data_IF_628830849798
#
_entry.id   IF_628830849798
#
_cell.length_a   1.000
_cell.length_b   1.000
_cell.length_c   1.000
_cell.angle_alpha   90.00
_cell.angle_beta   90.00
_cell.angle_gamma   90.00
#
_symmetry.space_group_name_H-M   'P 1'
#
loop_
_entity.id
_entity.type
_entity.pdbx_description
1 polymer ?
#
# COMPACT_ATOMS: atom_id res chain seq x y z
N UNK A 1 42.86 -15.31 57.13
CA UNK A 1 42.46 -14.55 55.87
C UNK A 1 40.80 -14.89 56.20
N UNK A 2 40.25 -13.28 55.73
CA UNK A 2 39.42 -13.02 55.74
C UNK A 2 38.67 -12.97 54.47
N UNK A 3 37.20 -13.33 54.44
CA UNK A 3 36.66 -13.86 53.29
C UNK A 3 35.47 -12.44 53.54
N UNK A 4 35.48 -11.78 52.15
CA UNK A 4 35.12 -10.70 52.22
C UNK A 4 33.79 -11.16 51.46
N UNK A 5 32.71 -11.01 51.97
CA UNK A 5 31.06 -10.97 51.42
C UNK A 5 30.93 -9.58 50.32
N UNK A 6 31.26 -9.87 49.18
CA UNK A 6 30.75 -8.41 48.47
C UNK A 6 29.10 -8.82 48.34
N UNK A 7 28.37 -8.20 49.09
CA UNK A 7 26.84 -7.88 48.56
C UNK A 7 26.74 -7.21 46.96
N UNK A 8 26.42 -7.71 46.33
CA UNK A 8 26.21 -7.12 45.00
C UNK A 8 24.43 -6.91 45.78
N UNK A 9 24.18 -5.69 45.89
CA UNK A 9 22.99 -4.97 45.66
C UNK A 9 22.03 -4.44 44.33
N UNK A 10 21.64 -5.19 44.06
CA UNK A 10 20.36 -5.10 42.60
C UNK A 10 19.54 -3.59 43.47
N UNK A 11 19.85 -2.66 42.91
CA UNK A 11 19.01 -1.68 43.03
C UNK A 11 17.58 -2.14 42.57
N UNK A 12 16.85 -2.44 43.32
CA UNK A 12 15.52 -2.50 42.82
C UNK A 12 14.40 -1.60 42.68
N UNK A 13 14.24 -1.52 41.41
CA UNK A 13 13.79 0.02 40.62
C UNK A 13 12.92 -0.17 39.75
N UNK A 14 11.87 0.73 39.53
CA UNK A 14 10.96 1.19 38.67
C UNK A 14 11.80 1.58 37.09
N UNK A 15 11.37 0.59 36.60
CA UNK A 15 12.14 1.56 34.87
C UNK A 15 11.01 1.72 33.97
N UNK A 16 10.80 2.64 32.83
CA UNK A 16 9.94 3.58 32.11
C UNK A 16 10.63 3.27 30.92
N UNK A 17 9.80 2.09 30.12
CA UNK A 17 10.07 1.64 29.01
C UNK A 17 9.07 1.65 28.26
N UNK A 18 9.22 1.23 26.57
CA UNK A 18 8.55 0.87 25.35
C UNK A 18 7.28 2.00 25.14
N UNK A 19 8.50 3.27 24.94
CA UNK A 19 7.72 4.72 24.61
C UNK A 19 7.35 4.43 23.65
N UNK A 20 5.97 5.14 22.99
CA UNK A 20 5.12 5.29 21.72
C UNK A 20 4.72 6.25 21.30
N UNK A 21 4.22 6.79 20.49
CA UNK A 21 3.62 8.38 19.43
C UNK A 21 2.84 7.66 18.77
N UNK A 22 1.50 7.58 18.67
CA UNK A 22 0.38 7.49 18.38
C UNK A 22 0.65 5.89 17.83
N UNK A 23 0.98 5.15 19.20
CA UNK A 23 0.87 3.43 18.85
C UNK A 23 2.31 2.95 18.52
N UNK A 24 3.17 3.79 17.94
CA UNK A 24 4.27 3.63 17.01
C UNK A 24 5.34 3.85 18.23
N UNK A 25 6.83 3.07 17.91
CA UNK A 25 7.80 3.40 18.16
C UNK A 25 8.61 4.37 17.34
N UNK A 26 9.25 5.33 17.92
CA UNK A 26 9.95 6.75 17.01
C UNK A 26 9.35 6.62 15.42
N UNK A 27 8.26 6.89 15.82
CA UNK A 27 7.22 6.98 14.19
C UNK A 27 8.01 8.35 13.35
N UNK A 28 7.94 7.66 11.99
CA UNK A 28 8.66 8.66 11.08
C UNK A 28 7.81 9.77 10.43
N UNK A 29 7.18 10.64 10.28
CA UNK A 29 6.04 11.59 9.39
C UNK A 29 4.36 11.78 9.68
N UNK A 30 4.47 11.42 11.03
CA UNK A 30 2.83 11.41 11.23
C UNK A 30 2.23 12.95 11.12
N UNK A 31 1.17 13.20 10.71
CA UNK A 31 0.29 14.63 11.06
C UNK A 31 -0.96 14.97 11.81
N UNK A 32 -0.46 13.79 12.75
CA UNK A 32 -1.69 14.06 13.78
C UNK A 32 -0.90 15.05 14.76
N UNK A 33 -1.71 16.17 14.67
CA UNK A 33 -1.31 17.50 15.82
C UNK A 33 -1.21 17.49 16.95
N UNK A 34 -1.46 16.95 17.63
CA UNK A 34 -1.64 16.32 19.34
C UNK A 34 -1.46 14.84 19.12
N UNK A 35 -0.07 15.02 18.79
CA UNK A 35 0.26 12.98 19.34
C UNK A 35 -0.48 13.12 20.25
N UNK A 36 -0.56 11.54 20.87
CA UNK A 36 -0.64 10.45 21.71
C UNK A 36 0.32 9.79 22.50
N UNK A 37 1.20 10.37 23.68
CA UNK A 37 2.13 9.27 24.28
C UNK A 37 1.29 8.08 25.27
N UNK A 38 2.58 7.30 24.77
CA UNK A 38 2.43 6.28 25.82
C UNK A 38 3.32 5.47 26.65
N UNK A 39 3.32 4.90 27.83
CA UNK A 39 4.74 4.49 28.32
C UNK A 39 4.43 3.09 28.86
N UNK A 40 5.37 2.30 29.35
CA UNK A 40 5.27 1.09 30.10
C UNK A 40 5.95 1.56 31.63
N UNK A 41 5.25 1.17 33.26
CA UNK A 41 6.08 1.05 34.29
C UNK A 41 6.59 -0.29 34.67
N UNK A 42 7.54 -0.58 34.73
CA UNK A 42 8.35 -1.71 34.74
C UNK A 42 8.52 -1.75 36.25
N UNK A 43 8.82 -2.55 36.94
CA UNK A 43 9.05 -2.58 38.31
C UNK A 43 9.19 -4.14 38.93
N UNK A 44 10.10 -4.12 39.95
CA UNK A 44 10.51 -5.58 40.70
C UNK A 44 9.28 -6.14 41.97
N UNK A 45 9.03 -4.93 42.12
CA UNK A 45 8.12 -5.50 43.44
C UNK A 45 6.24 -5.34 42.99
N UNK A 46 5.17 -5.75 43.45
CA UNK A 46 4.51 -5.69 43.12
C UNK A 46 3.48 -4.89 43.74
N UNK A 47 2.21 -4.33 43.22
CA UNK A 47 1.14 -3.41 43.50
C UNK A 47 1.91 -1.76 42.92
N UNK A 48 3.05 -1.64 42.80
CA UNK A 48 3.47 -0.43 42.18
C UNK A 48 2.63 0.57 41.41
N UNK A 49 2.11 1.65 41.50
CA UNK A 49 1.44 1.98 40.32
C UNK A 49 2.14 3.65 39.80
N UNK A 50 2.38 4.23 38.70
CA UNK A 50 2.57 5.75 38.69
C UNK A 50 1.54 6.42 39.58
N UNK A 51 2.21 7.51 40.11
CA UNK A 51 1.27 8.52 40.83
C UNK A 51 1.62 9.74 40.06
N UNK A 52 2.41 10.32 39.76
CA UNK A 52 2.15 11.41 38.96
C UNK A 52 3.53 11.04 37.44
N UNK A 53 2.69 12.01 36.64
CA UNK A 53 4.34 12.24 35.31
C UNK A 53 4.83 12.99 35.13
N UNK A 54 5.76 13.77 34.59
CA UNK A 54 6.36 14.84 33.94
C UNK A 54 7.02 14.26 32.41
N UNK A 55 6.05 14.88 31.31
CA UNK A 55 6.87 14.96 30.17
C UNK A 55 7.55 16.28 29.68
N UNK A 56 8.78 15.75 28.68
CA UNK A 56 9.67 16.77 28.45
C UNK A 56 9.97 16.23 26.61
N UNK A 57 9.72 17.14 26.43
CA UNK A 57 9.41 17.33 24.32
C UNK A 57 10.86 18.51 24.24
N UNK A 58 11.43 18.10 23.47
CA UNK A 58 12.74 18.85 23.06
C UNK A 58 13.42 19.10 21.35
N UNK A 59 14.36 19.90 21.06
CA UNK A 59 14.39 20.03 19.65
C UNK A 59 16.12 19.11 19.16
N UNK A 60 16.51 18.13 21.05
CA UNK A 60 17.49 17.78 21.21
C UNK A 60 17.61 16.68 22.20
N UNK A 61 18.07 15.43 21.51
CA UNK A 61 18.65 15.15 22.58
C UNK A 61 19.27 15.08 24.12
N UNK A 62 20.59 16.17 23.67
CA UNK A 62 20.96 16.76 25.37
C UNK A 62 20.40 17.58 25.89
N UNK A 63 19.18 18.32 25.53
CA UNK A 63 18.57 19.15 26.49
C UNK A 63 17.23 18.16 27.44
N UNK A 64 17.02 17.00 26.38
CA UNK A 64 16.59 16.15 27.33
C UNK A 64 17.45 15.59 28.57
N UNK A 65 18.62 15.28 28.41
CA UNK A 65 19.58 14.80 29.35
C UNK A 65 19.93 15.81 30.11
N UNK A 66 19.73 17.30 29.76
CA UNK A 66 19.50 17.58 31.01
C UNK A 66 18.24 18.50 31.95
N UNK A 67 17.12 17.45 31.47
CA UNK A 67 15.94 17.51 32.13
C UNK A 67 15.88 18.84 31.57
N UNK A 68 15.44 19.65 30.29
CA UNK A 68 14.94 20.37 29.67
C UNK A 68 14.41 20.21 28.42
N UNK A 69 12.64 20.66 28.67
CA UNK A 69 12.10 20.40 27.73
C UNK A 69 11.64 22.19 26.40
N UNK A 70 12.61 22.22 25.81
CA UNK A 70 12.36 23.50 25.06
C UNK A 70 11.27 23.68 24.37
N UNK A 71 11.04 22.39 23.95
CA UNK A 71 9.47 22.84 22.91
C UNK A 71 8.12 22.16 23.57
N UNK A 72 8.22 21.79 24.63
CA UNK A 72 7.23 21.20 25.80
C UNK A 72 8.08 20.64 27.42
N UNK A 73 7.11 21.05 28.19
CA UNK A 73 7.51 20.69 29.53
C UNK A 73 5.75 20.97 30.14
N UNK A 74 5.29 19.65 30.64
CA UNK A 74 3.72 19.21 31.05
C UNK A 74 3.90 19.74 32.59
N UNK A 75 5.30 19.84 32.91
CA UNK A 75 4.81 20.23 34.49
C UNK A 75 4.56 18.79 35.27
N UNK A 76 4.54 18.55 36.70
CA UNK A 76 4.11 17.78 37.25
C UNK A 76 2.93 17.24 37.08
N UNK A 77 2.19 16.32 36.60
CA UNK A 77 0.75 15.97 36.46
C UNK A 77 0.13 14.78 37.18
N UNK A 78 -0.24 15.59 38.55
CA UNK A 78 -0.81 14.08 39.38
C UNK A 78 -1.89 13.18 38.56
N UNK A 79 -1.31 12.10 37.88
CA UNK A 79 -2.37 11.46 37.26
C UNK A 79 -1.76 9.70 37.28
N UNK A 80 -2.53 8.68 37.36
CA UNK A 80 -1.72 7.49 37.11
C UNK A 80 -2.04 7.26 35.75
N UNK A 81 -2.23 8.00 34.83
CA UNK A 81 -3.03 7.55 32.81
C UNK A 81 -1.08 7.58 32.65
N UNK A 82 -1.08 6.59 31.68
CA UNK A 82 0.20 6.06 31.41
C UNK A 82 -0.10 5.62 29.84
N UNK A 83 -1.26 6.31 29.33
CA UNK A 83 -1.32 5.49 27.96
C UNK A 83 -2.25 6.69 27.03
N UNK A 84 -2.09 6.80 25.95
CA UNK A 84 -2.73 8.14 25.37
C UNK A 84 -2.69 9.50 25.56
N UNK A 85 -1.55 9.93 26.39
CA UNK A 85 -1.88 11.00 26.91
C UNK A 85 -1.67 12.25 25.87
N UNK A 86 -2.27 13.24 25.87
CA UNK A 86 -2.42 13.77 24.14
C UNK A 86 -1.17 14.54 24.72
N UNK A 87 -0.47 15.40 23.71
CA UNK A 87 0.67 16.31 23.47
C UNK A 87 -0.06 17.82 23.64
N UNK A 88 0.49 18.36 24.74
CA UNK A 88 -0.80 19.67 24.89
C UNK A 88 0.76 20.80 24.90
N UNK A 89 1.34 20.69 24.00
CA UNK A 89 2.70 21.86 23.91
C UNK A 89 2.31 22.88 22.85
N UNK A 90 2.91 23.73 22.65
CA UNK A 90 3.04 24.50 21.02
C UNK A 90 2.64 23.61 20.29
N UNK A 91 1.91 24.63 18.92
CA UNK A 91 1.72 23.97 18.10
C UNK A 91 3.12 23.28 17.33
N UNK A 92 3.07 22.08 16.82
CA UNK A 92 4.16 21.34 16.28
C UNK A 92 3.96 21.71 14.43
N UNK A 93 5.38 21.59 14.18
CA UNK A 93 6.25 22.22 12.72
C UNK A 93 6.24 21.06 11.87
N UNK A 94 5.86 21.25 10.63
CA UNK A 94 5.81 20.19 9.59
C UNK A 94 7.48 19.62 9.42
N UNK A 95 8.03 18.51 9.53
CA UNK A 95 9.18 17.63 8.63
C UNK A 95 10.59 17.86 10.09
N UNK A 96 9.48 18.33 11.40
CA UNK A 96 10.48 18.61 12.22
C UNK A 96 10.85 17.09 13.19
N UNK A 97 12.09 16.71 13.40
CA UNK A 97 11.90 15.86 14.69
C UNK A 97 11.80 16.40 15.67
N UNK A 98 10.89 15.72 17.04
CA UNK A 98 10.93 15.80 18.14
C UNK A 98 11.51 14.43 18.82
N UNK A 99 12.23 14.85 20.00
CA UNK A 99 12.44 14.39 20.87
C UNK A 99 11.92 14.38 22.36
N UNK A 100 11.49 13.18 22.89
CA UNK A 100 10.73 13.31 24.17
C UNK A 100 11.25 12.23 25.33
N UNK A 101 11.13 12.13 26.79
CA UNK A 101 11.15 11.61 27.85
C UNK A 101 10.05 11.90 28.97
N UNK A 102 9.61 10.91 29.72
CA UNK A 102 9.09 11.10 30.80
C UNK A 102 9.61 10.49 31.98
N UNK A 103 9.07 11.14 33.07
CA UNK A 103 9.56 11.26 34.06
C UNK A 103 7.99 10.70 35.07
N UNK A 104 8.17 9.65 35.59
CA UNK A 104 7.37 9.29 36.51
C UNK A 104 7.54 9.03 38.30
N UNK A 105 6.36 9.51 39.42
CA UNK A 105 6.89 9.14 40.16
C UNK A 105 5.56 8.28 40.93
N UNK A 106 6.02 7.00 41.57
CA UNK A 106 5.51 5.68 41.75
C UNK A 106 4.84 5.94 43.13
N UNK A 107 3.83 4.96 43.57
CA UNK A 107 3.05 5.07 45.06
C UNK A 107 3.78 4.88 45.81
N UNK A 108 5.23 4.24 45.97
CA UNK A 108 6.29 3.86 47.20
C UNK A 108 7.16 5.25 47.24
N UNK A 109 6.99 6.13 46.30
CA UNK A 109 7.57 7.62 46.30
C UNK A 109 8.37 7.19 46.28
N UNK A 110 9.12 6.45 44.71
CA UNK A 110 10.49 6.30 43.83
C UNK A 110 9.68 7.06 42.48
N UNK A 111 11.06 7.52 41.98
CA UNK A 111 11.07 8.16 40.63
C UNK A 111 11.39 6.82 39.79
N UNK A 112 11.33 6.77 38.45
CA UNK A 112 11.59 6.50 37.34
C UNK A 112 11.58 7.25 35.89
N UNK A 113 13.02 7.20 35.20
CA UNK A 113 12.70 7.95 33.57
C UNK A 113 12.81 7.23 32.61
N UNK A 114 12.90 7.47 31.65
CA UNK A 114 12.60 6.73 30.56
C UNK A 114 13.84 7.40 29.58
N UNK A 115 14.46 6.43 29.15
CA UNK A 115 15.57 7.10 27.55
C UNK A 115 14.47 8.14 26.62
N UNK A 116 15.49 8.90 26.49
CA UNK A 116 15.20 9.88 25.10
C UNK A 116 14.36 9.04 24.20
N UNK A 117 13.12 9.01 23.81
CA UNK A 117 12.11 8.70 22.27
C UNK A 117 12.17 10.17 21.41
N UNK A 118 11.72 9.82 20.28
CA UNK A 118 11.44 10.65 19.28
C UNK A 118 10.28 10.08 18.85
N UNK A 119 9.86 11.62 17.76
CA UNK A 119 9.02 10.87 16.47
C UNK A 119 9.18 12.15 15.36
N UNK A 120 8.84 11.85 14.57
CA UNK A 120 8.99 13.30 13.58
C UNK A 120 7.79 13.87 12.76
N UNK A 121 7.06 15.34 12.81
CA UNK A 121 6.26 14.87 11.72
C UNK A 121 6.51 15.59 10.46
N UNK A 122 4.96 15.06 9.34
CA UNK A 122 4.99 14.98 8.27
C UNK A 122 4.78 16.09 7.42
N UNK A 123 4.47 15.87 6.26
CA UNK A 123 3.63 17.32 5.45
C UNK A 123 2.74 17.90 6.27
N UNK A 124 2.19 18.66 6.79
CA UNK A 124 1.22 19.15 7.46
C UNK A 124 0.35 20.20 7.00
N UNK A 125 0.51 21.17 6.05
CA UNK A 125 -0.18 21.88 5.36
C UNK A 125 0.23 21.44 3.69
N UNK A 126 -1.08 21.67 2.76
CA UNK A 126 -1.01 21.10 1.54
C UNK A 126 0.11 22.14 0.75
N UNK A 127 0.76 23.24 1.30
CA UNK A 127 1.51 24.16 0.74
C UNK A 127 3.26 23.68 1.25
N UNK A 128 3.39 22.44 2.21
CA UNK A 128 4.24 21.67 2.16
C UNK A 128 5.02 21.14 1.17
N UNK A 129 4.20 20.49 0.76
CA UNK A 129 4.14 19.75 -0.63
C UNK A 129 4.41 20.58 -1.83
N UNK A 130 5.81 20.52 -2.89
CA UNK A 130 6.45 21.27 -3.59
C UNK A 130 6.51 20.55 -4.69
N UNK A 131 6.27 19.19 -4.59
CA UNK A 131 6.23 18.14 -5.72
C UNK A 131 4.69 18.15 -6.52
N UNK A 132 5.11 18.25 -7.78
CA UNK A 132 3.90 17.51 -8.85
C UNK A 132 3.95 15.84 -8.63
N UNK A 133 2.24 15.50 -9.20
CA UNK A 133 2.28 14.30 -9.64
C UNK A 133 2.78 14.34 -11.20
N UNK A 134 2.99 12.88 -11.30
CA UNK A 134 4.11 12.50 -12.11
C UNK A 134 3.67 11.43 -12.83
N UNK A 135 3.61 11.13 -13.87
CA UNK A 135 3.29 9.86 -14.75
C UNK A 135 3.52 9.87 -15.86
N UNK A 136 3.21 8.69 -16.89
CA UNK A 136 3.38 8.10 -18.32
C UNK A 136 1.46 8.45 -18.32
N UNK A 137 1.49 9.16 -19.52
CA UNK A 137 -0.10 9.17 -20.27
C UNK A 137 0.28 8.46 -21.69
N UNK A 138 0.80 8.05 -22.13
CA UNK A 138 1.15 7.31 -23.39
C UNK A 138 0.80 5.83 -22.93
N UNK A 139 0.04 5.08 -23.39
CA UNK A 139 0.31 3.44 -23.31
C UNK A 139 1.38 3.53 -24.30
N UNK A 140 1.93 1.75 -23.69
CA UNK A 140 3.39 1.72 -24.50
C UNK A 140 2.49 0.84 -25.85
N UNK A 141 3.19 1.15 -26.96
CA UNK A 141 2.56 0.08 -27.93
C UNK A 141 2.44 -0.76 -28.15
N UNK A 142 3.17 -1.70 -27.31
CA UNK A 142 3.52 -3.66 -27.04
C UNK A 142 2.18 -3.70 -26.52
N UNK A 143 1.92 -4.66 -25.87
CA UNK A 143 1.16 -5.54 -25.80
C UNK A 143 1.29 -6.98 -25.41
N UNK A 144 1.42 -7.83 -24.66
CA UNK A 144 1.70 -9.31 -24.52
C UNK A 144 0.78 -9.67 -26.07
N UNK A 145 1.86 -10.89 -26.44
CA UNK A 145 0.87 -11.52 -27.55
C UNK A 145 -0.07 -11.55 -27.48
N UNK A 146 -0.74 -12.57 -26.35
CA UNK A 146 -1.96 -12.96 -25.93
C UNK A 146 -2.62 -12.34 -25.96
N UNK A 147 -2.40 -10.37 -25.51
CA UNK A 147 -3.42 -9.84 -25.62
C UNK A 147 -3.48 -9.24 -27.36
N UNK A 148 -3.04 -8.90 -27.53
CA UNK A 148 -2.46 -8.51 -29.04
C UNK A 148 -3.36 -9.54 -29.93
N UNK A 149 -3.58 -10.94 -29.37
CA UNK A 149 -4.63 -11.59 -30.03
C UNK A 149 -5.99 -12.06 -29.95
N UNK A 150 -6.31 -10.79 -28.90
CA UNK A 150 -7.95 -10.66 -28.28
C UNK A 150 -7.96 -9.49 -29.03
N UNK A 151 -7.50 -8.18 -29.10
CA UNK A 151 -7.83 -6.81 -29.12
C UNK A 151 -8.87 -6.73 -30.44
N UNK A 152 -9.64 -6.01 -30.04
CA UNK A 152 -10.79 -5.55 -31.25
C UNK A 152 -11.62 -6.68 -31.49
N UNK A 153 -11.44 -7.88 -31.04
CA UNK A 153 -12.39 -9.42 -30.85
C UNK A 153 -13.80 -9.21 -29.73
N UNK A 154 -14.81 -9.20 -30.20
CA UNK A 154 -15.89 -9.92 -29.16
C UNK A 154 -15.37 -11.19 -28.18
N UNK A 155 -15.66 -10.95 -26.81
CA UNK A 155 -15.39 -12.39 -26.64
C UNK A 155 -16.14 -13.61 -26.95
N UNK A 156 -15.58 -14.70 -26.90
CA UNK A 156 -15.98 -16.23 -27.59
C UNK A 156 -17.03 -16.34 -26.66
N UNK A 157 -18.08 -16.82 -26.59
CA UNK A 157 -19.10 -17.41 -25.53
C UNK A 157 -19.57 -18.58 -26.14
N UNK A 158 -19.02 -19.58 -25.35
CA UNK A 158 -19.24 -20.89 -25.71
C UNK A 158 -20.36 -22.09 -24.98
N UNK A 159 -21.39 -21.75 -24.97
CA UNK A 159 -22.53 -22.41 -24.06
C UNK A 159 -22.00 -24.38 -24.06
N UNK A 160 -22.21 -24.46 -23.31
CA UNK A 160 -21.64 -26.17 -22.92
C UNK A 160 -22.79 -27.04 -22.29
N UNK A 161 -23.91 -26.44 -21.62
CA UNK A 161 -24.99 -27.00 -21.06
C UNK A 161 -26.03 -25.22 -20.96
N UNK A 162 -27.53 -25.88 -21.49
CA UNK A 162 -28.27 -25.22 -21.03
C UNK A 162 -29.32 -25.78 -20.61
N UNK A 163 -29.62 -25.66 -19.63
CA UNK A 163 -31.21 -26.15 -19.20
C UNK A 163 -32.09 -25.47 -18.35
N UNK A 164 -33.57 -25.52 -19.04
CA UNK A 164 -34.55 -25.06 -18.59
C UNK A 164 -36.24 -25.64 -18.05
N UNK A 165 -36.00 -25.37 -17.24
CA UNK A 165 -37.29 -25.96 -16.27
C UNK A 165 -36.93 -26.23 -15.29
N UNK A 166 -37.30 -27.53 -14.05
CA UNK A 166 -37.41 -27.72 -12.56
C UNK A 166 -35.85 -28.31 -12.83
N UNK A 167 -35.19 -28.04 -12.20
CA UNK A 167 -33.38 -28.55 -12.13
C UNK A 167 -33.64 -29.36 -11.38
N UNK A 168 -34.69 -30.16 -10.02
CA UNK A 168 -34.17 -31.25 -9.94
C UNK A 168 -35.22 -32.11 -10.34
N UNK A 169 -35.49 -32.19 -11.67
CA UNK A 169 -36.58 -33.08 -11.70
C UNK A 169 -36.33 -33.35 -13.56
N UNK A 170 -35.62 -34.39 -14.18
CA UNK A 170 -35.75 -34.53 -15.63
C UNK A 170 -36.33 -34.49 -16.34
N UNK A 171 -37.50 -35.19 -15.71
CA UNK A 171 -38.92 -34.87 -16.54
C UNK A 171 -39.72 -34.21 -16.85
N UNK A 172 -39.36 -32.80 -16.42
CA UNK A 172 -39.61 -31.59 -16.21
C UNK A 172 -38.74 -30.33 -16.82
N UNK A 173 -37.58 -30.66 -17.68
CA UNK A 173 -36.61 -29.94 -18.22
C UNK A 173 -36.51 -29.94 -19.64
N UNK A 174 -35.73 -28.63 -20.55
CA UNK A 174 -35.41 -28.86 -21.46
C UNK A 174 -34.18 -28.61 -21.84
N UNK A 175 -33.29 -29.23 -22.70
CA UNK A 175 -32.15 -28.42 -23.15
C UNK A 175 -31.98 -27.55 -24.49
N UNK A 176 -31.67 -25.95 -23.78
CA UNK A 176 -31.85 -25.34 -24.71
C UNK A 176 -30.25 -25.23 -25.26
N UNK A 177 -29.45 -25.72 -25.05
CA UNK A 177 -27.65 -24.99 -25.62
C UNK A 177 -27.51 -24.96 -26.98
N UNK A 178 -28.59 -25.69 -27.89
CA UNK A 178 -28.17 -24.88 -29.43
C UNK A 178 -28.92 -23.40 -29.65
N UNK A 179 -30.34 -23.60 -28.67
CA UNK A 179 -31.33 -22.19 -28.84
C UNK A 179 -30.39 -21.24 -27.99
N UNK A 180 -29.94 -21.24 -27.30
CA UNK A 180 -28.97 -20.23 -26.50
C UNK A 180 -27.76 -19.96 -27.40
N UNK A 181 -27.00 -21.13 -27.70
CA UNK A 181 -25.67 -21.16 -28.82
C UNK A 181 -26.30 -20.31 -29.61
N UNK A 182 -27.36 -20.55 -30.76
CA UNK A 182 -27.95 -19.38 -31.61
C UNK A 182 -28.13 -18.07 -31.05
N UNK A 183 -28.67 -17.83 -29.91
CA UNK A 183 -29.10 -16.81 -29.56
C UNK A 183 -27.77 -15.63 -29.28
N UNK A 184 -26.90 -16.52 -28.98
CA UNK A 184 -25.37 -15.44 -28.48
C UNK A 184 -24.56 -15.08 -30.18
N UNK A 185 -24.65 -15.90 -31.11
CA UNK A 185 -23.86 -16.05 -31.99
C UNK A 185 -24.37 -15.27 -32.80
N UNK A 186 -25.93 -14.46 -32.91
CA UNK A 186 -26.38 -13.38 -33.61
C UNK A 186 -26.42 -12.11 -32.25
N UNK A 187 -25.07 -12.09 -31.53
CA UNK A 187 -24.89 -10.97 -31.06
C UNK A 187 -26.02 -10.55 -29.64
N UNK A 188 -27.36 -11.52 -29.47
CA UNK A 188 -28.19 -11.42 -28.12
C UNK A 188 -27.75 -11.92 -27.14
N UNK A 189 -27.52 -10.96 -25.65
CA UNK A 189 -26.74 -12.00 -24.83
C UNK A 189 -27.58 -11.49 -23.47
N UNK A 190 -28.61 -10.30 -23.80
CA UNK A 190 -29.41 -10.42 -22.64
C UNK A 190 -30.27 -11.83 -22.60
N UNK A 191 -30.43 -12.71 -21.60
CA UNK A 191 -31.49 -13.98 -22.07
C UNK A 191 -32.38 -13.68 -20.48
N UNK A 192 -33.83 -14.07 -21.38
CA UNK A 192 -34.99 -13.68 -20.49
C UNK A 192 -35.47 -15.06 -20.89
N UNK A 193 -35.43 -16.00 -20.18
CA UNK A 193 -35.60 -17.32 -20.18
C UNK A 193 -37.41 -17.58 -20.17
N UNK A 194 -38.25 -17.60 -21.29
CA UNK A 194 -39.56 -17.65 -20.98
C UNK A 194 -39.80 -19.33 -21.89
N UNK A 195 -41.38 -19.67 -21.75
CA UNK A 195 -41.70 -21.32 -22.72
C UNK A 195 -41.68 -20.44 -24.10
N UNK A 196 -42.00 -19.20 -24.38
CA UNK A 196 -41.72 -18.87 -25.95
C UNK A 196 -40.38 -18.81 -26.18
N UNK A 197 -39.04 -18.38 -25.49
CA UNK A 197 -38.03 -18.23 -25.64
C UNK A 197 -37.76 -20.10 -25.92
N UNK A 198 -38.04 -21.19 -25.20
CA UNK A 198 -37.94 -22.64 -25.11
C UNK A 198 -38.71 -23.33 -26.07
N UNK A 199 -39.55 -22.71 -26.68
CA UNK A 199 -40.39 -23.26 -27.58
C UNK A 199 -41.60 -24.28 -26.75
N UNK A 200 -41.60 -24.23 -25.94
CA UNK A 200 -43.01 -24.94 -24.90
C UNK A 200 -42.50 -24.64 -23.46
N UNK A 201 -43.87 -25.32 -22.69
CA UNK A 201 -43.22 -24.94 -21.30
C UNK A 201 -43.34 -26.55 -20.39
N UNK A 202 -41.95 -26.68 -19.95
CA UNK A 202 -41.42 -28.38 -19.62
C UNK A 202 -42.26 -28.53 -18.53
N UNK A 203 -42.61 -27.95 -17.78
CA UNK A 203 -43.68 -27.74 -16.27
C UNK A 203 -44.57 -26.27 -16.11
N UNK A 204 -45.87 -27.09 -16.80
CA UNK A 204 -47.11 -26.42 -16.85
C UNK A 204 -47.46 -25.90 -15.39
N UNK A 205 -47.51 -24.53 -14.86
CA UNK A 205 -47.78 -24.35 -13.57
C UNK A 205 -47.11 -24.03 -12.45
N UNK A 206 -45.62 -24.32 -13.06
CA UNK A 206 -44.22 -24.43 -12.22
C UNK A 206 -43.40 -23.95 -12.46
N UNK A 207 -42.87 -22.78 -11.47
CA UNK A 207 -41.65 -21.89 -12.02
C UNK A 207 -40.31 -22.74 -12.10
N UNK A 208 -40.30 -22.00 -13.56
CA UNK A 208 -38.53 -22.89 -14.09
C UNK A 208 -37.61 -21.46 -13.41
N UNK A 209 -36.26 -22.41 -13.74
CA UNK A 209 -35.31 -21.72 -14.09
C UNK A 209 -34.40 -21.74 -14.97
N UNK A 210 -33.47 -21.12 -15.72
CA UNK A 210 -32.34 -21.73 -16.71
C UNK A 210 -30.88 -21.81 -15.87
N UNK A 211 -30.18 -23.05 -16.22
CA UNK A 211 -29.00 -23.33 -15.79
C UNK A 211 -28.37 -23.35 -16.81
N UNK A 212 -27.01 -22.42 -16.90
CA UNK A 212 -26.21 -22.50 -17.77
C UNK A 212 -24.87 -22.46 -17.33
N UNK A 213 -23.86 -23.63 -18.15
CA UNK A 213 -22.82 -23.48 -18.04
C UNK A 213 -21.84 -23.42 -19.71
N UNK A 214 -21.09 -21.59 -19.61
CA UNK A 214 -20.30 -21.75 -20.98
C UNK A 214 -19.14 -21.36 -20.67
N UNK A 215 -18.55 -21.28 -21.50
CA UNK A 215 -16.97 -20.56 -21.52
C UNK A 215 -16.95 -19.21 -21.92
N UNK A 216 -16.43 -18.10 -21.54
CA UNK A 216 -16.24 -16.86 -22.32
C UNK A 216 -14.69 -16.95 -21.95
N UNK A 217 -14.22 -16.64 -23.45
CA UNK A 217 -12.70 -16.72 -23.74
C UNK A 217 -11.92 -18.30 -22.99
N UNK A 218 -12.49 -19.01 -23.30
CA UNK A 218 -12.24 -20.62 -22.49
C UNK A 218 -12.29 -20.11 -20.98
N UNK A 219 -12.78 -19.29 -20.48
CA UNK A 219 -12.69 -19.39 -18.55
C UNK A 219 -14.50 -19.78 -18.27
N UNK A 220 -14.33 -20.72 -18.06
CA UNK A 220 -15.65 -21.51 -17.76
C UNK A 220 -16.27 -20.71 -16.33
N UNK A 221 -18.11 -20.63 -16.71
CA UNK A 221 -18.73 -19.42 -16.26
C UNK A 221 -19.98 -20.43 -16.17
N UNK A 222 -20.67 -19.92 -14.67
CA UNK A 222 -21.91 -20.98 -14.19
C UNK A 222 -23.43 -19.75 -14.15
N UNK A 223 -24.74 -20.14 -14.38
CA UNK A 223 -25.67 -19.11 -14.02
C UNK A 223 -26.76 -19.87 -14.03
N UNK A 224 -27.72 -18.91 -12.84
CA UNK A 224 -28.81 -19.60 -13.17
C UNK A 224 -29.57 -18.30 -12.64
N UNK A 225 -30.80 -18.54 -13.76
CA UNK A 225 -31.80 -17.19 -13.66
C UNK A 225 -33.21 -17.94 -13.43
N UNK A 226 -34.16 -17.22 -12.75
CA UNK A 226 -35.53 -17.76 -12.24
C UNK A 226 -36.19 -17.37 -14.56
N UNK A 227 -37.16 -18.07 -14.08
CA UNK A 227 -38.74 -17.68 -15.24
C UNK A 227 -38.69 -16.03 -15.31
N UNK A 228 -38.66 -15.38 -16.66
CA UNK A 228 -39.02 -14.11 -16.79
C UNK A 228 -38.24 -13.22 -15.93
N UNK A 229 -36.81 -13.57 -15.44
CA UNK A 229 -35.68 -12.52 -15.03
C UNK A 229 -34.86 -12.47 -16.22
N UNK A 230 -34.32 -10.85 -16.28
CA UNK A 230 -33.26 -11.09 -17.59
C UNK A 230 -31.74 -11.65 -16.54
N UNK A 231 -31.16 -12.45 -17.76
CA UNK A 231 -29.59 -12.65 -17.11
C UNK A 231 -28.59 -12.26 -18.40
N UNK A 232 -27.89 -11.23 -17.88
CA UNK A 232 -26.88 -10.52 -18.68
C UNK A 232 -25.73 -11.62 -19.12
N UNK A 233 -25.48 -11.99 -20.26
CA UNK A 233 -24.31 -12.93 -20.37
C UNK A 233 -23.31 -11.80 -20.75
N UNK A 234 -23.38 -10.22 -20.37
CA UNK A 234 -22.87 -8.76 -21.27
C UNK A 234 -21.95 -8.91 -19.53
N UNK A 235 -22.12 -8.85 -18.43
CA UNK A 235 -21.23 -9.11 -16.97
C UNK A 235 -20.31 -9.16 -16.62
N UNK A 236 -19.29 -9.54 -17.62
CA UNK A 236 -17.95 -10.15 -17.94
C UNK A 236 -17.45 -9.40 -19.35
N UNK A 237 -17.96 -8.51 -19.47
CA UNK A 237 -17.70 -8.31 -21.17
C UNK A 237 -16.69 -7.24 -21.69
N UNK A 238 -16.70 -6.70 -19.94
CA UNK A 238 -15.43 -5.00 -20.21
C UNK A 238 -14.04 -6.52 -19.89
N UNK A 239 -13.50 -6.15 -21.28
CA UNK A 239 -12.35 -7.10 -21.41
C UNK A 239 -11.20 -5.59 -20.62
N UNK A 240 -11.07 -6.35 -19.34
CA UNK A 240 -9.81 -5.58 -18.52
C UNK A 240 -8.69 -5.47 -19.06
N UNK A 241 -8.16 -4.65 -19.17
CA UNK A 241 -6.86 -3.83 -19.62
C UNK A 241 -6.51 -3.58 -18.46
N UNK A 242 -5.11 -4.21 -18.75
CA UNK A 242 -3.68 -4.03 -17.24
C UNK A 242 -2.55 -3.21 -18.60
N UNK A 243 -2.13 -2.69 -17.87
CA UNK A 243 -0.99 -1.80 -18.56
C UNK A 243 0.48 -2.28 -18.18
N UNK A 244 1.36 -1.89 -18.90
CA UNK A 244 3.01 -2.23 -18.04
C UNK A 244 2.64 -1.43 -16.94
N UNK A 245 3.60 -1.86 -16.10
CA UNK A 245 4.38 -0.73 -14.69
C UNK A 245 5.01 0.24 -15.21
N UNK A 246 4.46 1.75 -15.23
CA UNK A 246 6.04 2.66 -15.33
C UNK A 246 6.84 2.83 -14.14
N UNK A 247 7.66 2.85 -15.20
CA UNK A 247 9.66 3.56 -14.19
C UNK A 247 9.22 4.48 -14.25
N UNK A 248 10.19 5.40 -13.42
CA UNK A 248 9.78 6.93 -13.47
C UNK A 248 11.34 6.96 -12.85
N UNK A 249 12.12 7.73 -13.27
CA UNK A 249 13.34 8.52 -12.67
C UNK A 249 13.91 9.60 -12.57
N UNK A 250 15.16 10.49 -11.64
CA UNK A 250 15.72 11.17 -11.86
C UNK A 250 16.89 11.23 -11.16
N UNK A 251 18.08 11.82 -11.98
CA UNK A 251 19.15 11.81 -11.22
C UNK A 251 19.62 13.28 -10.70
N UNK A 252 20.10 13.12 -9.60
CA UNK A 252 20.27 14.76 -8.62
C UNK A 252 21.89 14.69 -8.27
N UNK A 253 21.88 15.84 -7.90
CA UNK A 253 22.90 16.24 -7.25
C UNK A 253 23.58 16.44 -5.16
N UNK A 254 24.22 15.57 -4.44
CA UNK A 254 24.12 15.50 -3.00
C UNK A 254 25.45 16.15 -2.46
N UNK A 255 25.55 17.63 -2.41
CA UNK A 255 26.37 18.25 -2.49
C UNK A 255 27.71 18.25 -1.35
N UNK A 256 27.10 17.78 -0.28
CA UNK A 256 27.34 17.47 0.91
C UNK A 256 27.61 16.80 1.80
N UNK A 257 28.22 16.22 2.58
CA UNK A 257 28.05 14.96 3.55
C UNK A 257 26.49 15.39 4.34
N UNK A 258 25.86 14.57 4.04
CA UNK A 258 24.23 14.60 4.70
C UNK A 258 24.34 14.08 6.25
N UNK A 259 23.60 15.60 6.79
CA UNK A 259 23.03 15.21 7.91
C UNK A 259 21.70 13.75 8.54
N UNK A 260 21.17 14.47 7.55
CA UNK A 260 19.31 13.92 7.70
C UNK A 260 19.46 13.59 5.99
N UNK A 261 18.32 12.84 5.93
CA UNK A 261 17.41 12.94 4.97
C UNK A 261 16.38 11.99 4.57
N UNK A 262 15.05 12.45 4.02
CA UNK A 262 13.55 12.06 4.27
C UNK A 262 12.70 12.11 3.21
N UNK A 263 12.30 10.78 2.85
CA UNK A 263 11.40 10.98 1.56
C UNK A 263 10.20 10.88 2.10
N UNK A 264 9.73 11.72 1.18
CA UNK A 264 7.95 11.70 1.60
C UNK A 264 7.14 11.04 -0.16
N UNK A 265 6.28 9.98 0.24
CA UNK A 265 5.91 9.69 -1.03
C UNK A 265 4.48 8.91 -1.36
N UNK A 266 3.82 9.00 -2.08
CA UNK A 266 2.88 8.41 -2.60
C UNK A 266 2.37 8.02 -3.73
N UNK A 267 1.38 7.43 -4.24
CA UNK A 267 1.08 7.31 -5.51
C UNK A 267 -0.67 7.00 -5.52
N UNK A 268 -1.20 7.81 -6.75
CA UNK A 268 -2.35 7.05 -7.42
C UNK A 268 -2.14 5.67 -8.07
N UNK A 269 -2.41 4.63 -7.25
CA UNK A 269 -1.67 3.50 -7.43
C UNK A 269 -0.99 2.73 -6.63
N UNK A 270 0.05 1.65 -6.76
CA UNK A 270 0.55 1.51 -6.11
C UNK A 270 2.23 1.95 -6.31
N UNK A 271 3.27 1.96 -5.28
CA UNK A 271 4.44 2.55 -5.60
C UNK A 271 5.46 1.72 -4.66
N UNK A 272 6.53 1.27 -5.54
CA UNK A 272 7.78 1.03 -5.25
C UNK A 272 8.96 1.81 -5.09
N UNK A 273 9.61 2.32 -4.46
CA UNK A 273 10.71 3.27 -4.55
C UNK A 273 12.02 2.59 -4.59
N UNK A 274 13.11 3.16 -4.76
CA UNK A 274 14.24 2.89 -4.82
C UNK A 274 15.68 3.95 -5.29
N UNK A 275 16.71 3.88 -4.14
CA UNK A 275 17.60 5.03 -4.30
C UNK A 275 18.75 4.76 -4.55
N UNK A 276 19.62 4.50 -5.36
CA UNK A 276 21.10 4.08 -5.67
C UNK A 276 20.70 2.94 -5.58
N UNK A 277 20.03 2.42 -6.37
CA UNK A 277 19.71 0.99 -6.50
C UNK A 277 19.50 0.65 -5.84
N UNK A 278 19.24 0.47 -4.54
CA UNK A 278 18.86 -0.45 -3.64
C UNK A 278 17.25 0.14 -3.44
N UNK A 279 16.25 -0.35 -3.01
CA UNK A 279 15.00 -0.70 -2.41
C UNK A 279 14.80 0.30 -1.39
N UNK A 280 13.81 1.63 -1.12
CA UNK A 280 13.29 2.29 0.15
C UNK A 280 12.44 1.69 0.77
N UNK A 281 12.62 1.16 1.68
CA UNK A 281 12.06 0.34 2.94
C UNK A 281 11.52 -1.03 2.47
N UNK A 282 10.76 -1.56 3.65
CA UNK A 282 10.61 -2.99 3.09
C UNK A 282 9.11 -3.54 2.90
N UNK A 283 8.23 -2.31 3.05
CA UNK A 283 6.99 -2.13 3.09
C UNK A 283 6.39 -2.37 1.52
N UNK A 284 4.87 -2.87 1.42
CA UNK A 284 4.47 -3.24 0.22
C UNK A 284 2.92 -2.65 -0.12
N UNK A 285 2.63 -2.71 -1.28
CA UNK A 285 1.14 -2.04 -1.65
C UNK A 285 0.93 -0.56 -1.36
N UNK A 286 2.17 -0.02 -1.30
CA UNK A 286 1.59 1.38 -0.71
C UNK A 286 1.52 2.63 -1.73
N UNK A 287 0.49 3.65 -1.55
CA UNK A 287 -0.14 4.20 0.03
C UNK A 287 -1.35 3.21 0.43
N UNK A 288 -1.58 2.13 0.18
CA UNK A 288 -3.02 1.08 0.43
C UNK A 288 -3.89 1.69 -0.69
N UNK A 289 -5.32 1.08 0.19
CA UNK A 289 -6.54 1.47 -0.72
C UNK A 289 -7.32 2.19 0.66
N UNK A 290 -7.66 3.19 -0.27
CA UNK A 290 -8.86 4.65 0.68
C UNK A 290 -9.59 5.14 -0.58
N UNK A 291 -10.90 5.86 -0.35
CA UNK A 291 -11.51 6.55 -1.17
C UNK A 291 -10.60 7.72 -1.82
N UNK A 292 -9.62 7.18 -2.96
CA UNK A 292 -8.76 8.69 -3.43
C UNK A 292 -9.09 9.73 -3.56
N UNK A 293 -10.45 10.15 -3.70
CA UNK A 293 -11.10 11.29 -3.97
C UNK A 293 -11.29 12.00 -2.44
N UNK A 294 -11.29 10.53 -1.46
CA UNK A 294 -11.27 12.32 -0.52
C UNK A 294 -9.86 12.00 0.32
N UNK A 295 -8.88 11.26 0.28
CA UNK A 295 -8.03 11.00 0.61
C UNK A 295 -7.16 10.65 -0.11
N UNK A 296 -5.67 10.49 0.22
CA UNK A 296 -4.40 9.48 0.00
C UNK A 296 -3.35 9.65 0.56
N UNK A 297 -3.37 8.10 1.48
CA UNK A 297 -2.10 8.34 2.46
C UNK A 297 -0.76 8.59 1.75
N UNK A 298 0.23 8.73 2.17
CA UNK A 298 2.05 9.09 2.19
C UNK A 298 2.73 8.67 3.31
N UNK A 299 4.12 7.80 2.72
CA UNK A 299 4.79 7.26 3.73
C UNK A 299 6.16 8.27 3.82
N UNK A 300 6.60 8.50 4.97
CA UNK A 300 8.11 9.23 4.92
C UNK A 300 8.95 7.81 5.68
N UNK A 301 10.38 7.65 4.59
CA UNK A 301 11.21 7.10 5.01
C UNK A 301 12.34 7.68 5.11
N UNK A 302 13.37 7.51 6.09
CA UNK A 302 14.63 7.73 6.67
C UNK A 302 15.54 7.23 5.22
N UNK A 303 15.85 7.95 4.69
CA UNK A 303 17.10 7.73 3.21
C UNK A 303 18.39 8.04 3.77
N UNK A 304 18.68 8.30 4.74
CA UNK A 304 20.19 9.58 4.91
C UNK A 304 21.40 8.63 4.85
N UNK A 305 21.15 7.19 5.21
CA UNK A 305 22.27 6.10 5.16
C UNK A 305 22.32 5.76 3.45
N UNK A 306 21.47 6.32 2.87
CA UNK A 306 21.48 5.88 1.44
C UNK A 306 21.61 6.47 0.42
N UNK A 307 22.07 8.31 0.75
CA UNK A 307 22.91 8.55 -0.16
C UNK A 307 24.40 8.46 -0.16
N UNK A 308 24.51 9.21 -1.19
CA UNK A 308 26.40 9.45 -1.16
C UNK A 308 26.49 11.01 -1.38
N UNK A 309 27.62 11.55 -1.60
CA UNK A 309 28.09 12.83 -2.08
C UNK A 309 28.22 12.67 -3.52
N UNK A 310 27.75 13.61 -4.33
CA UNK A 310 28.08 13.57 -6.04
C UNK A 310 26.53 12.93 -6.55
N UNK A 311 26.47 12.31 -7.64
CA UNK A 311 25.20 11.70 -8.50
C UNK A 311 24.91 10.79 -7.63
N UNK A 312 23.63 11.20 -7.84
CA UNK A 312 22.56 10.04 -6.60
C UNK A 312 22.03 10.00 -8.30
N UNK A 313 20.82 8.88 -7.56
CA UNK A 313 19.49 8.73 -8.80
C UNK A 313 18.36 7.89 -7.65
N UNK A 314 17.06 8.27 -7.61
CA UNK A 314 15.70 8.39 -7.40
C UNK A 314 15.09 7.95 -8.39
N UNK A 315 14.51 6.23 -8.60
CA UNK A 315 13.61 5.63 -8.86
C UNK A 315 12.06 5.52 -8.63
N UNK A 316 11.19 4.64 -9.09
CA UNK A 316 9.55 4.66 -8.78
C UNK A 316 9.20 3.72 -9.45
N UNK A 317 8.43 2.72 -9.47
CA UNK A 317 7.68 1.94 -10.07
C UNK A 317 6.33 1.76 -9.96
N UNK A 318 5.61 2.44 -10.66
CA UNK A 318 4.48 2.72 -10.04
C UNK A 318 3.64 0.83 -10.57
N UNK A 319 2.70 0.70 -10.05
CA UNK A 319 1.75 -0.27 -10.12
C UNK A 319 0.18 -0.02 -9.75
N UNK A 320 -0.90 -1.00 -10.72
CA UNK A 320 -2.05 -0.58 -10.65
C UNK A 320 -2.66 -0.10 -9.49
N UNK A 321 -2.58 -1.11 -8.57
CA UNK A 321 -3.37 -1.08 -7.15
C UNK A 321 -4.74 -1.20 -7.03
N UNK A 322 -4.97 -0.46 -5.70
CA UNK A 322 -6.81 -0.67 -5.93
C UNK A 322 -6.98 0.89 -7.09
N UNK A 323 -6.60 1.95 -7.07
CA UNK A 323 -6.93 2.82 -7.84
C UNK A 323 -7.09 2.86 -9.15
N UNK A 324 -6.66 1.68 -10.55
CA UNK A 324 -6.96 1.33 -11.43
C UNK A 324 -7.01 -0.25 -11.65
N UNK A 325 -6.44 -1.08 -10.90
CA UNK A 325 -6.68 -2.43 -11.14
C UNK A 325 -8.47 -2.95 -10.92
N UNK A 326 -8.40 -4.21 -10.74
CA UNK A 326 -9.51 -4.81 -10.44
C UNK A 326 -10.17 -4.85 -9.22
N UNK A 327 -11.10 -4.10 -8.77
CA UNK A 327 -11.55 -4.17 -6.99
C UNK A 327 -12.93 -4.86 -6.92
N UNK A 328 -12.82 -6.40 -6.82
CA UNK A 328 -13.46 -7.57 -6.68
C UNK A 328 -15.03 -6.87 -7.55
N UNK A 329 -16.24 -7.07 -7.47
CA UNK A 329 -17.48 -7.02 -8.33
C UNK A 329 -16.97 -5.91 -8.86
N UNK A 330 -16.42 -4.65 -8.43
CA UNK A 330 -16.52 -2.92 -8.73
C UNK A 330 -16.14 -3.15 -10.31
N UNK A 331 -15.45 -4.01 -10.43
CA UNK A 331 -14.22 -3.78 -12.04
C UNK A 331 -12.90 -2.92 -11.80
N UNK A 332 -12.32 -2.79 -12.88
CA UNK A 332 -11.19 -1.78 -12.88
C UNK A 332 -11.54 -0.36 -13.17
N UNK A 333 -10.85 0.80 -13.04
CA UNK A 333 -10.49 2.03 -13.10
C UNK A 333 -11.40 2.87 -12.46
N UNK A 334 -11.85 2.55 -11.05
CA UNK A 334 -12.46 3.09 -10.28
C UNK A 334 -12.51 4.35 -9.68
N UNK A 335 -11.31 4.75 -9.52
CA UNK A 335 -10.76 5.97 -9.46
C UNK A 335 -10.20 6.73 -10.21
N UNK A 336 -9.34 6.46 -11.30
CA UNK A 336 -9.05 6.71 -12.28
C UNK A 336 -7.96 6.14 -13.31
N UNK A 337 -7.51 6.64 -14.16
CA UNK A 337 -6.99 5.51 -15.33
C UNK A 337 -5.72 5.97 -15.82
N UNK A 338 -4.93 6.71 -15.17
CA UNK A 338 -3.57 7.04 -15.27
C UNK A 338 -3.05 7.20 -13.78
N UNK A 339 -1.83 6.44 -13.99
CA UNK A 339 -0.98 6.15 -12.38
C UNK A 339 -0.14 7.61 -12.53
N UNK A 340 0.06 7.96 -10.90
CA UNK A 340 0.42 8.90 -10.82
C UNK A 340 1.35 8.53 -9.73
N UNK A 341 2.74 8.75 -9.55
CA UNK A 341 3.92 9.18 -8.41
C UNK A 341 3.92 10.88 -8.05
N UNK A 342 3.86 10.71 -6.71
CA UNK A 342 4.20 11.76 -6.18
C UNK A 342 5.32 12.08 -4.63
N UNK A 343 6.57 12.63 -5.08
CA UNK A 343 7.80 12.24 -4.21
C UNK A 343 8.87 13.70 -3.72
N UNK A 344 8.95 13.80 -2.61
CA UNK A 344 9.49 15.13 -2.27
C UNK A 344 10.52 14.46 -0.88
N UNK A 345 12.16 14.62 -1.13
CA UNK A 345 13.34 14.32 -0.49
C UNK A 345 13.92 15.45 0.18
N UNK A 346 13.40 15.38 1.30
CA UNK A 346 14.44 16.66 2.16
C UNK A 346 15.69 16.15 2.42
N UNK A 347 16.30 16.64 2.43
CA UNK A 347 18.30 16.44 2.73
C UNK A 347 18.60 17.34 3.62
N UNK A 348 18.93 17.54 4.38
CA UNK A 348 19.92 18.57 5.99
C UNK A 348 21.31 17.86 5.33
N UNK A 349 22.12 18.99 5.60
CA UNK A 349 23.43 18.94 5.34
C UNK A 349 24.01 18.89 6.85
N UNK A 350 25.41 18.29 7.41
CA UNK A 350 26.04 18.82 7.95
C UNK A 350 26.75 20.46 8.45
N UNK A 351 26.45 21.23 7.52
CA UNK A 351 27.04 22.57 7.03
C UNK A 351 26.10 23.49 7.23
N UNK A 352 24.34 22.55 7.89
CA UNK A 352 23.62 23.49 7.94
C UNK A 352 22.54 24.35 6.57
N UNK A 353 22.77 23.55 6.16
CA UNK A 353 22.04 24.19 4.85
C UNK A 353 21.16 22.59 4.22
N UNK A 354 20.54 23.00 3.66
CA UNK A 354 18.84 21.95 3.24
C UNK A 354 19.16 21.97 2.09
N UNK A 355 18.69 20.72 0.94
CA UNK A 355 17.68 20.52 -0.56
C UNK A 355 16.86 19.81 -0.46
N UNK A 356 15.71 20.29 -1.16
CA UNK A 356 14.21 19.53 -1.81
C UNK A 356 14.34 18.85 -3.21
N UNK A 357 14.38 17.62 -3.23
CA UNK A 357 14.15 17.07 -4.53
C UNK A 357 12.81 16.64 -4.32
N UNK A 358 12.44 16.99 -5.62
CA UNK A 358 10.85 16.61 -6.05
C UNK A 358 10.67 15.91 -7.02
N UNK A 359 9.44 15.09 -7.27
CA UNK A 359 8.88 14.88 -8.51
C UNK A 359 8.11 16.02 -9.26
N UNK A 360 9.03 16.21 -10.60
CA UNK A 360 8.87 17.77 -11.31
C UNK A 360 8.77 17.29 -12.80
N UNK A 361 8.61 17.94 -13.70
CA UNK A 361 8.64 17.58 -15.13
C UNK A 361 10.55 17.13 -15.71
N UNK A 362 11.56 17.08 -14.88
CA UNK A 362 12.71 16.72 -14.85
C UNK A 362 12.89 15.26 -14.95
N UNK A 363 11.70 14.61 -14.22
CA UNK A 363 11.97 13.11 -14.31
C UNK A 363 11.76 12.63 -15.86
N UNK A 364 11.97 11.77 -15.72
CA UNK A 364 11.89 11.05 -17.31
C UNK A 364 11.12 9.28 -16.82
N UNK A 365 10.37 8.83 -17.95
CA UNK A 365 9.70 7.38 -17.56
C UNK A 365 9.78 6.53 -18.62
N UNK A 366 9.71 5.41 -18.41
CA UNK A 366 9.80 4.35 -19.50
C UNK A 366 8.65 3.08 -19.20
N UNK A 367 8.49 2.04 -19.96
CA UNK A 367 8.33 0.88 -19.29
C UNK A 367 8.88 0.01 -19.27
N UNK A 368 9.10 -1.13 -18.50
CA UNK A 368 10.07 -1.90 -18.42
C UNK A 368 9.39 -3.64 -18.24
N UNK A 369 10.15 -4.50 -17.29
CA UNK A 369 9.41 -6.07 -17.38
C UNK A 369 8.07 -5.99 -16.98
N UNK A 370 7.53 -5.65 -15.86
CA UNK A 370 6.14 -5.95 -15.44
C UNK A 370 5.48 -5.33 -16.74
N UNK A 371 4.85 -6.29 -17.20
CA UNK A 371 3.95 -6.32 -18.10
C UNK A 371 2.49 -5.51 -18.05
N UNK A 372 2.42 -6.36 -16.87
CA UNK A 372 0.93 -6.10 -16.20
C UNK A 372 0.98 -6.32 -14.73
N UNK A 373 0.50 -5.61 -13.74
CA UNK A 373 0.16 -5.57 -12.51
C UNK A 373 -0.91 -5.61 -11.97
N UNK A 374 -2.02 -6.29 -11.71
CA UNK A 374 -2.89 -6.29 -10.41
C UNK A 374 -3.06 -7.00 -9.28
N UNK A 375 -4.12 -6.56 -8.46
CA UNK A 375 -4.37 -7.08 -7.08
C UNK A 375 -5.12 -8.97 -7.45
N UNK A 376 -5.64 -8.74 -8.21
CA UNK A 376 -6.22 -10.06 -8.43
C UNK A 376 -6.29 -10.60 -9.65
N UNK A 377 -5.84 -10.37 -10.66
CA UNK A 377 -5.20 -10.90 -12.15
C UNK A 377 -3.83 -11.66 -11.78
N UNK A 378 -3.02 -10.55 -11.06
CA UNK A 378 -1.62 -11.37 -11.06
C UNK A 378 -0.60 -10.49 -11.41
N UNK A 379 1.00 -10.80 -11.64
CA UNK A 379 1.61 -10.07 -12.45
C UNK A 379 1.83 -10.85 -13.51
N UNK A 380 2.45 -10.10 -14.64
CA UNK A 380 3.04 -10.99 -15.94
C UNK A 380 4.98 -9.73 -16.13
N UNK A 381 5.81 -10.79 -15.61
CA UNK A 381 6.84 -10.26 -15.79
C UNK A 381 7.73 -11.03 -16.85
N UNK A 382 8.89 -9.80 -17.66
CA UNK A 382 9.13 -10.28 -18.49
C UNK A 382 11.05 -10.23 -18.67
N UNK A 383 11.75 -10.86 -18.42
CA UNK A 383 12.95 -10.61 -17.64
C UNK A 383 13.74 -9.93 -19.20
N UNK A 384 13.39 -10.66 -19.80
CA UNK A 384 14.44 -10.08 -20.90
C UNK A 384 14.30 -8.18 -21.18
N UNK A 385 13.58 -7.75 -20.89
CA UNK A 385 13.08 -6.30 -20.91
C UNK A 385 13.50 -5.62 -19.36
N UNK A 386 14.15 -6.11 -18.80
CA UNK A 386 14.78 -5.65 -17.22
C UNK A 386 16.20 -4.45 -18.13
N UNK A 387 16.20 -3.46 -17.13
CA UNK A 387 16.96 -1.97 -17.45
C UNK A 387 17.90 -2.31 -15.93
N UNK A 388 18.89 -3.06 -16.54
CA UNK A 388 19.78 -2.75 -15.18
C UNK A 388 20.37 -1.50 -15.11
N UNK A 389 20.43 -1.13 -13.95
CA UNK A 389 21.05 -0.22 -13.45
C UNK A 389 20.00 1.08 -13.40
N UNK A 390 18.80 1.41 -14.04
CA UNK A 390 17.82 2.12 -14.30
C UNK A 390 17.74 3.02 -12.94
N UNK A 391 18.10 2.47 -11.66
CA UNK A 391 17.67 3.10 -10.63
C UNK A 391 19.28 3.45 -9.87
N UNK A 392 19.98 3.80 -10.56
CA UNK A 392 21.30 4.24 -10.64
C UNK A 392 21.86 5.49 -11.40
N UNK A 393 22.86 6.54 -10.56
CA UNK A 393 23.43 7.59 -11.35
C UNK A 393 24.18 7.25 -12.01
N UNK A 394 24.31 7.78 -13.64
CA UNK A 394 24.75 7.14 -14.94
C UNK A 394 24.28 6.65 -16.21
N UNK A 395 23.16 5.94 -15.60
CA UNK A 395 22.14 5.17 -16.46
C UNK A 395 22.03 6.36 -17.72
N UNK A 396 22.34 5.67 -18.99
CA UNK A 396 21.85 6.03 -20.52
C UNK A 396 20.15 6.41 -20.34
N UNK A 397 19.09 7.22 -19.88
CA UNK A 397 17.89 7.10 -20.14
C UNK A 397 17.54 7.86 -21.18
N UNK A 398 18.86 8.43 -22.00
CA UNK A 398 18.32 9.10 -23.49
C UNK A 398 17.10 8.75 -24.41
N UNK A 399 16.77 7.47 -24.27
CA UNK A 399 15.12 7.08 -24.87
C UNK A 399 14.05 6.99 -24.13
N UNK A 400 14.37 7.13 -22.80
CA UNK A 400 13.06 7.60 -22.14
C UNK A 400 12.40 8.52 -22.15
N UNK A 401 11.35 8.87 -21.93
CA UNK A 401 10.03 10.16 -22.71
C UNK A 401 9.98 10.79 -21.26
N UNK A 402 9.52 11.73 -21.37
CA UNK A 402 9.43 13.13 -20.44
C UNK A 402 7.90 12.58 -19.79
N UNK A 403 7.69 12.75 -18.63
CA UNK A 403 6.88 12.36 -17.84
C UNK A 403 5.92 13.43 -18.12
N UNK A 404 4.79 13.30 -17.68
CA UNK A 404 3.46 14.28 -17.50
C UNK A 404 3.42 14.99 -16.58
N UNK A 405 3.17 15.80 -16.16
CA UNK A 405 2.72 16.17 -14.37
C UNK A 405 1.34 16.69 -14.45
N UNK A 406 0.73 16.57 -13.13
CA UNK A 406 -0.57 16.70 -12.52
C UNK A 406 -1.31 15.57 -12.66
N UNK A 407 -2.63 15.82 -12.07
CA UNK A 407 -3.70 14.77 -11.40
C UNK A 407 -5.31 15.22 -11.61
N UNK A 408 -5.81 14.92 -11.88
CA UNK A 408 -7.22 14.92 -12.08
C UNK A 408 -7.91 14.83 -11.00
N UNK A 409 -7.19 14.19 -9.78
CA UNK A 409 -7.70 14.72 -8.14
C UNK A 409 -6.92 15.17 -7.41
N UNK A 410 -7.55 15.85 -6.52
CA UNK A 410 -7.00 17.05 -5.51
C UNK A 410 -7.80 16.51 -4.13
N UNK A 411 -7.62 15.49 -4.02
CA UNK A 411 -7.52 15.10 -2.50
C UNK A 411 -6.51 15.49 -1.75
N UNK A 412 -6.53 15.55 -0.54
CA UNK A 412 -5.58 15.73 0.42
C UNK A 412 -5.00 14.68 0.76
N UNK A 413 -3.12 15.14 1.04
CA UNK A 413 -2.49 13.90 1.20
C UNK A 413 -2.03 13.96 2.82
N UNK A 414 -2.75 13.04 3.31
CA UNK A 414 -2.64 12.42 4.38
C UNK A 414 -1.36 11.04 5.33
N UNK A 415 -0.45 11.31 6.41
CA UNK A 415 0.58 10.32 7.10
C UNK A 415 -0.77 8.83 6.86
N UNK A 416 0.22 7.83 6.26
CA UNK A 416 -0.79 6.80 6.84
C UNK A 416 -0.21 6.12 8.24
N UNK A 417 -2.01 5.63 8.35
CA UNK A 417 -2.38 5.65 9.91
C UNK A 417 -1.82 4.62 10.69
N UNK A 418 -1.26 3.55 10.42
CA UNK A 418 -0.97 2.18 10.80
C UNK A 418 0.03 1.39 10.23
N UNK A 419 0.35 -0.09 10.67
CA UNK A 419 1.39 -1.03 10.22
C UNK A 419 1.46 -0.91 8.72
N UNK A 420 2.15 -0.78 7.71
CA UNK A 420 1.82 -0.90 6.47
C UNK A 420 2.56 -2.44 6.10
N UNK A 421 1.65 -2.96 5.13
CA UNK A 421 2.13 -4.50 4.79
C UNK A 421 3.49 -4.79 4.26
N UNK A 422 3.58 -5.92 4.98
CA UNK A 422 5.29 -6.65 5.25
C UNK A 422 5.49 -7.61 4.93
N UNK A 423 6.32 -8.49 4.30
CA UNK A 423 6.96 -9.94 4.57
C UNK A 423 6.88 -9.89 6.11
N UNK A 424 6.20 -10.86 6.46
CA UNK A 424 6.05 -11.55 8.17
C UNK A 424 7.30 -13.02 8.14
N UNK A 425 6.47 -13.99 7.17
CA UNK A 425 6.70 -15.03 7.04
C UNK A 425 7.01 -15.56 5.79
N UNK A 426 7.79 -16.62 5.67
CA UNK A 426 8.04 -17.91 4.42
C UNK A 426 7.98 -18.96 4.62
N UNK A 427 6.95 -19.65 3.98
CA UNK A 427 6.46 -20.68 4.33
C UNK A 427 6.98 -21.69 3.05
N UNK A 428 8.14 -22.62 3.83
CA UNK A 428 8.46 -23.79 2.58
C UNK A 428 7.48 -24.72 2.25
N UNK A 429 7.61 -25.21 1.10
CA UNK A 429 6.64 -26.01 0.39
C UNK A 429 6.85 -27.39 1.39
N UNK A 430 5.64 -28.21 1.37
CA UNK A 430 6.08 -29.01 2.05
C UNK A 430 5.85 -30.58 1.23
N UNK A 431 5.22 -30.32 0.15
CA UNK A 431 5.24 -31.32 -0.85
C UNK A 431 4.87 -30.76 -2.25
N UNK A 432 5.19 -31.49 -2.95
CA UNK A 432 5.03 -31.25 -4.38
C UNK A 432 4.61 -32.42 -5.41
N UNK A 433 3.40 -32.20 -6.09
CA UNK A 433 2.39 -33.43 -6.75
C UNK A 433 2.58 -32.90 -8.76
N UNK A 434 2.46 -33.71 -8.91
CA UNK A 434 2.22 -34.05 -10.58
C UNK A 434 0.92 -34.58 -11.28
N UNK A 435 -0.37 -33.53 -10.60
CA UNK A 435 -2.15 -34.63 -10.93
C UNK A 435 -1.86 -34.91 -12.46
N UNK A 436 -1.20 -34.07 -13.31
CA UNK A 436 -1.19 -34.48 -14.99
C UNK A 436 0.33 -33.85 -15.97
N UNK A 437 0.88 -34.17 -16.21
CA UNK A 437 1.90 -34.26 -16.90
C UNK A 437 2.48 -32.80 -17.52
N UNK A 438 3.57 -32.36 -16.71
CA UNK A 438 4.06 -31.14 -16.71
C UNK A 438 2.96 -29.95 -15.91
N UNK A 439 2.11 -30.76 -15.22
CA UNK A 439 1.26 -29.70 -14.30
C UNK A 439 1.34 -29.65 -12.51
N UNK A 440 2.50 -29.08 -11.96
CA UNK A 440 2.78 -28.97 -10.63
C UNK A 440 2.10 -28.37 -9.71
N UNK A 441 1.81 -29.11 -8.92
CA UNK A 441 1.17 -28.48 -7.34
C UNK A 441 2.12 -28.60 -6.02
N UNK A 442 1.88 -27.33 -5.69
CA UNK A 442 3.26 -26.72 -4.36
C UNK A 442 2.15 -27.14 -3.24
N UNK A 443 1.93 -27.45 -1.98
CA UNK A 443 1.64 -27.60 -0.95
C UNK A 443 2.41 -26.88 0.23
N UNK A 444 1.94 -25.84 0.91
CA UNK A 444 2.76 -25.15 1.63
C UNK A 444 1.65 -25.14 3.17
N UNK A 445 0.84 -26.13 3.36
CA UNK A 445 0.27 -26.48 4.29
C UNK A 445 -1.25 -26.70 4.64
#
# INVERSE_FOLDING_TARGET
>A
MALIITTLSSIAGSTVEHLRCEYLEAPLGIDVRTPRLSWELSADERGIRQDSYRILVASSVDLLNQNRGDVWDSGVVKSDQSSQVEYAGPALRSKTLYFWKVVVATSDGAKAESKPASWSMGLLEVADWQADWIGLDKKPDVQPAYRAALDGKAPKIVIQKAIYGVLDDPTKQIDLKETVQKHVDAGHLLLTPTNDFAGTDPAYEIKKKLELEYTVDSRDMKATVDENKELDLTISRKRKTYLPAPYLRKEFQVRAAVKRAVVYATAQGVFELSLNGRRVGDEFFMPGWTDYRKRIYYRAYDVTSMLETGANALGAILGDGWFRGNISCIDQNHYGTLLRFKGQLHIDYVDGQSDVITSDKSWQGAYGPILESDMQAGEVYDARRELPGWNRAGFDASKWSPVVTGSELNAPLEAYPGDPVRRTLELPTLAVTEPKTGSYVFDLG
#
